data_IF_297257880164
#
_entry.id   IF_297257880164
#
_cell.length_a   1.000
_cell.length_b   1.000
_cell.length_c   1.000
_cell.angle_alpha   90.00
_cell.angle_beta   90.00
_cell.angle_gamma   90.00
#
_symmetry.space_group_name_H-M   'P 1'
#
loop_
_entity.id
_entity.type
_entity.pdbx_description
1 polymer ?
#
# COMPACT_ATOMS: atom_id res chain seq x y z
N UNK A 1 -58.50 25.23 52.20
CA UNK A 1 -57.86 23.93 51.81
C UNK A 1 -57.12 24.36 50.49
N UNK A 2 -55.73 24.50 50.64
CA UNK A 2 -54.88 24.51 49.05
C UNK A 2 -54.01 23.30 48.99
N UNK A 3 -54.36 22.52 48.05
CA UNK A 3 -53.37 21.45 47.69
C UNK A 3 -52.56 21.73 46.63
N UNK A 4 -51.03 21.11 47.32
CA UNK A 4 -50.24 21.15 46.96
C UNK A 4 -50.23 20.30 46.34
N UNK A 5 -50.17 20.04 44.75
CA UNK A 5 -49.50 19.16 43.44
C UNK A 5 -47.40 19.14 44.08
N UNK A 6 -47.19 17.38 44.11
CA UNK A 6 -45.74 17.48 43.92
C UNK A 6 -45.36 17.29 42.66
N UNK A 7 -44.32 18.35 41.97
CA UNK A 7 -43.25 18.57 40.64
C UNK A 7 -42.79 17.29 40.75
N UNK A 8 -42.94 16.67 39.50
CA UNK A 8 -42.21 15.39 39.07
C UNK A 8 -40.70 16.54 38.54
N UNK A 9 -40.01 15.77 39.10
CA UNK A 9 -38.83 16.53 38.24
C UNK A 9 -37.78 15.31 37.11
N UNK A 10 -37.94 15.78 35.89
CA UNK A 10 -37.55 14.42 35.19
C UNK A 10 -36.10 14.51 34.97
N UNK A 11 -35.78 13.86 35.23
CA UNK A 11 -34.38 14.05 34.79
C UNK A 11 -34.32 13.17 33.21
N UNK A 12 -33.65 14.24 32.28
CA UNK A 12 -32.95 13.92 31.24
C UNK A 12 -31.64 13.31 31.51
N UNK A 13 -31.82 11.74 31.39
CA UNK A 13 -30.37 11.17 30.91
C UNK A 13 -29.60 11.88 29.37
N UNK A 14 -28.97 12.71 29.05
CA UNK A 14 -28.12 12.96 28.08
C UNK A 14 -26.89 11.35 27.73
N UNK A 15 -27.67 10.45 26.82
CA UNK A 15 -26.60 9.76 26.68
C UNK A 15 -25.80 10.26 25.58
N UNK A 16 -24.53 10.95 25.94
CA UNK A 16 -23.55 11.11 24.80
C UNK A 16 -22.61 10.00 24.28
N UNK A 17 -23.54 9.69 23.20
CA UNK A 17 -22.88 8.59 22.00
C UNK A 17 -21.73 9.64 21.88
N UNK A 18 -20.87 8.80 22.57
CA UNK A 18 -19.53 9.67 21.68
C UNK A 18 -19.18 8.38 20.27
N UNK A 19 -18.80 9.09 19.23
CA UNK A 19 -18.60 9.01 17.89
C UNK A 19 -17.68 8.67 18.43
N UNK A 20 -16.46 7.73 18.15
CA UNK A 20 -15.92 7.07 18.59
C UNK A 20 -15.31 7.36 16.95
N UNK A 21 -14.65 8.61 16.26
CA UNK A 21 -14.44 8.89 14.79
C UNK A 21 -13.17 7.84 15.11
N UNK A 22 -12.80 6.64 14.13
CA UNK A 22 -11.92 5.64 13.51
C UNK A 22 -11.19 6.77 13.05
N UNK A 23 -9.92 6.89 13.48
CA UNK A 23 -8.64 7.71 13.01
C UNK A 23 -8.32 6.59 11.63
N UNK A 24 -8.43 6.76 10.12
CA UNK A 24 -8.14 6.30 8.79
C UNK A 24 -6.44 6.09 9.44
N UNK A 25 -5.58 5.11 9.10
CA UNK A 25 -4.22 4.94 8.38
C UNK A 25 -3.98 6.04 7.20
N UNK A 26 -2.74 6.63 6.86
CA UNK A 26 -2.82 7.03 5.92
C UNK A 26 -1.51 6.59 5.50
N UNK A 27 -0.48 5.98 3.96
CA UNK A 27 0.17 6.05 3.38
C UNK A 27 0.34 5.19 2.09
N UNK A 28 1.83 5.44 1.63
CA UNK A 28 2.18 4.26 0.93
C UNK A 28 4.15 4.13 0.54
N UNK A 29 4.15 3.31 -0.49
CA UNK A 29 5.67 3.14 -0.40
C UNK A 29 6.46 4.60 -1.19
N UNK A 30 7.04 4.57 -0.13
CA UNK A 30 7.99 6.01 -0.98
C UNK A 30 9.22 5.54 -1.90
N UNK A 31 10.07 4.37 -1.32
CA UNK A 31 11.30 4.03 -1.61
C UNK A 31 11.42 2.28 -1.33
N UNK A 32 11.39 1.27 -2.27
CA UNK A 32 10.90 2.01 -3.54
C UNK A 32 9.84 2.18 -4.41
N UNK A 33 9.54 3.75 -4.71
CA UNK A 33 8.31 4.46 -5.01
C UNK A 33 7.36 3.22 -5.88
N UNK A 34 5.95 3.35 -5.01
CA UNK A 34 4.68 2.84 -5.40
C UNK A 34 4.12 3.63 -6.73
N UNK A 35 3.53 2.85 -7.50
CA UNK A 35 2.48 3.43 -8.34
C UNK A 35 2.01 4.57 -8.38
N UNK A 36 1.07 4.19 -7.17
CA UNK A 36 0.55 5.94 -6.88
C UNK A 36 0.96 6.92 -6.17
N UNK A 37 2.36 6.68 -5.86
CA UNK A 37 3.29 7.56 -4.81
C UNK A 37 3.52 8.59 -6.22
N UNK A 38 4.29 7.20 -7.38
CA UNK A 38 4.84 8.03 -8.57
C UNK A 38 3.62 8.79 -9.21
N UNK A 39 2.85 8.55 -9.62
CA UNK A 39 1.85 9.27 -10.56
C UNK A 39 1.23 10.40 -9.60
N UNK A 40 1.60 10.52 -8.39
CA UNK A 40 1.23 11.74 -7.98
C UNK A 40 2.14 12.77 -7.93
N UNK A 41 3.22 12.32 -7.49
CA UNK A 41 4.57 13.28 -8.17
C UNK A 41 5.06 13.58 -9.50
N UNK A 42 4.21 12.92 -10.36
CA UNK A 42 4.07 13.45 -11.46
C UNK A 42 2.87 14.64 -12.08
N UNK A 43 1.96 15.12 -11.02
CA UNK A 43 1.07 15.74 -10.58
C UNK A 43 0.11 15.17 -11.92
N UNK A 44 -1.02 14.76 -11.11
CA UNK A 44 -2.30 14.21 -11.87
C UNK A 44 -2.99 14.60 -12.68
N UNK A 45 -2.89 16.53 -12.86
CA UNK A 45 -3.28 16.76 -13.86
C UNK A 45 -2.73 17.11 -15.09
N UNK A 46 -1.11 16.57 -15.03
CA UNK A 46 -0.54 16.90 -15.98
C UNK A 46 0.45 15.57 -15.82
N UNK A 47 0.31 14.39 -16.02
CA UNK A 47 1.31 13.31 -15.66
C UNK A 47 1.95 13.11 -17.07
N UNK A 48 3.84 12.66 -16.73
CA UNK A 48 3.74 12.93 -17.80
C UNK A 48 4.42 10.97 -18.63
N UNK A 49 4.57 10.33 -17.34
CA UNK A 49 4.99 9.10 -17.91
C UNK A 49 4.06 8.44 -18.37
N UNK A 50 3.96 7.11 -19.59
CA UNK A 50 2.67 6.42 -20.24
C UNK A 50 1.51 5.90 -19.19
N UNK A 51 2.51 5.34 -17.89
CA UNK A 51 1.84 4.77 -17.38
C UNK A 51 0.72 5.33 -16.82
N UNK A 52 1.10 6.64 -15.66
CA UNK A 52 0.85 7.26 -15.59
C UNK A 52 -0.63 8.44 -15.79
N UNK A 53 -0.57 8.67 -17.31
CA UNK A 53 -1.20 8.74 -18.21
C UNK A 53 -2.60 8.39 -18.44
N UNK A 54 -1.96 7.03 -18.49
CA UNK A 54 -3.16 5.71 -18.64
C UNK A 54 -4.06 5.71 -17.12
N UNK A 55 -3.55 5.23 -16.46
CA UNK A 55 -3.69 5.51 -15.30
C UNK A 55 -4.54 6.43 -14.51
N UNK A 56 -4.42 7.72 -14.61
CA UNK A 56 -5.16 8.96 -14.46
C UNK A 56 -6.46 8.95 -15.60
N UNK A 57 -6.19 8.66 -16.60
CA UNK A 57 -7.11 8.53 -17.93
C UNK A 57 -8.66 7.74 -17.69
N UNK A 58 -8.19 6.24 -16.76
CA UNK A 58 -8.69 5.19 -16.51
C UNK A 58 -9.59 5.62 -14.31
N UNK A 59 -8.57 6.23 -14.08
CA UNK A 59 -8.84 6.37 -12.06
C UNK A 59 -9.81 7.98 -11.86
N UNK A 60 -9.27 9.02 -13.30
CA UNK A 60 -9.54 10.53 -12.77
C UNK A 60 -8.31 11.00 -11.80
N UNK A 61 -7.86 12.03 -11.38
CA UNK A 61 -7.21 12.83 -11.49
C UNK A 61 -7.21 12.42 -9.37
N UNK A 62 -8.33 12.81 -9.01
CA UNK A 62 -8.89 12.62 -7.20
C UNK A 62 -8.35 10.70 -6.80
N UNK A 63 -7.71 10.18 -7.22
CA UNK A 63 -7.42 9.25 -7.14
C UNK A 63 -5.92 9.09 -6.69
N UNK A 64 -5.23 10.05 -7.44
CA UNK A 64 -3.65 10.54 -7.31
C UNK A 64 -3.65 11.22 -6.24
N UNK A 65 -4.39 12.39 -6.18
CA UNK A 65 -4.37 13.09 -4.99
C UNK A 65 -5.05 12.51 -3.37
N UNK A 66 -5.51 11.52 -3.43
CA UNK A 66 -6.22 10.64 -2.26
C UNK A 66 -5.30 9.38 -2.50
N UNK A 67 -3.86 9.45 -3.28
CA UNK A 67 -2.71 8.83 -3.30
C UNK A 67 -1.94 7.54 -1.84
N UNK A 68 -2.34 8.07 -0.48
CA UNK A 68 -2.31 7.74 0.23
C UNK A 68 -3.36 6.81 1.41
N UNK A 69 -4.37 6.46 0.32
CA UNK A 69 -5.82 5.81 0.85
C UNK A 69 -5.91 4.67 0.05
N UNK A 70 -5.18 4.01 -0.84
CA UNK A 70 -5.13 2.62 -1.31
C UNK A 70 -5.24 1.55 -0.25
N UNK A 71 -6.87 1.42 0.46
CA UNK A 71 -7.04 0.62 0.98
C UNK A 71 -8.21 0.08 1.80
N UNK A 72 -8.17 -1.39 2.32
CA UNK A 72 -9.56 -2.20 2.47
C UNK A 72 -9.91 -1.88 3.99
N UNK A 73 -11.15 -1.05 4.44
CA UNK A 73 -11.15 -0.79 6.08
C UNK A 73 -11.37 -1.45 6.77
N UNK A 74 -11.95 -3.37 6.35
CA UNK A 74 -12.18 -4.26 6.78
C UNK A 74 -11.21 -5.41 6.73
N UNK A 75 -10.23 -5.49 5.84
CA UNK A 75 -9.05 -6.46 5.81
C UNK A 75 -9.42 -7.44 6.79
N UNK A 76 -8.95 -6.90 8.09
CA UNK A 76 -8.48 -8.42 9.06
C UNK A 76 -7.63 -9.07 8.79
N UNK A 77 -7.05 -8.94 7.82
CA UNK A 77 -5.78 -10.15 7.76
C UNK A 77 -6.17 -10.92 6.92
N UNK A 78 -7.70 -10.49 6.46
CA UNK A 78 -7.69 -11.71 5.19
C UNK A 78 -8.05 -10.90 3.31
N UNK A 79 -7.08 -10.49 3.32
CA UNK A 79 -6.35 -10.08 1.84
C UNK A 79 -6.72 -10.55 0.92
N UNK A 80 -6.01 -11.97 0.80
CA UNK A 80 -6.74 -12.58 -0.68
C UNK A 80 -7.83 -12.89 -0.59
N UNK A 81 -8.83 -13.27 0.32
CA UNK A 81 -10.18 -13.21 -0.06
C UNK A 81 -10.66 -11.77 0.01
N UNK A 82 -10.99 -10.96 -0.11
CA UNK A 82 -11.45 -9.44 -0.11
C UNK A 82 -10.66 -9.14 -1.42
N UNK A 83 -9.72 -9.19 -1.72
CA UNK A 83 -8.96 -8.63 -3.00
C UNK A 83 -9.01 -9.54 -4.41
N UNK A 84 -10.06 -9.02 -5.19
CA UNK A 84 -9.73 -10.35 -6.49
C UNK A 84 -8.81 -10.40 -7.48
N UNK A 85 -8.10 -11.23 -8.24
CA UNK A 85 -7.16 -11.32 -9.06
C UNK A 85 -7.28 -10.05 -10.37
N UNK A 86 -5.93 -9.30 -10.67
CA UNK A 86 -6.34 -8.60 -11.98
C UNK A 86 -6.48 -7.37 -11.09
N UNK A 87 -6.79 -7.41 -9.49
CA UNK A 87 -7.32 -5.46 -8.76
C UNK A 87 -6.27 -5.85 -7.41
N UNK A 88 -4.85 -5.91 -7.42
CA UNK A 88 -4.00 -6.15 -6.29
C UNK A 88 -4.28 -4.48 -5.94
N UNK A 89 -3.14 -4.26 -7.08
CA UNK A 89 -2.94 -3.14 -7.21
C UNK A 89 -3.55 -1.88 -6.73
N UNK A 90 -5.51 -2.15 -6.86
CA UNK A 90 -6.06 -0.63 -6.58
C UNK A 90 -6.59 -1.47 -4.78
N UNK A 91 -6.22 -2.56 -4.56
CA UNK A 91 -7.18 -3.15 -3.41
C UNK A 91 -8.10 -3.45 -3.55
N UNK A 92 -8.69 -4.14 -4.88
CA UNK A 92 -9.95 -4.35 -5.31
C UNK A 92 -10.92 -2.53 -5.18
N UNK A 93 -10.64 -1.36 -5.34
CA UNK A 93 -11.34 -0.22 -5.52
C UNK A 93 -11.24 0.34 -6.67
N UNK A 94 -12.86 0.07 -7.01
CA UNK A 94 -12.75 1.35 -8.36
C UNK A 94 -12.27 2.28 -8.20
N UNK A 95 -11.78 2.98 -7.46
CA UNK A 95 -11.22 4.25 -7.50
C UNK A 95 -9.85 4.34 -8.01
N UNK A 96 -9.05 3.12 -7.74
CA UNK A 96 -7.74 3.16 -7.63
C UNK A 96 -7.56 2.01 -8.89
N UNK A 97 -8.65 1.90 -10.14
CA UNK A 97 -8.41 0.42 -11.03
C UNK A 97 -7.22 0.76 -12.16
N UNK A 98 -6.67 2.26 -12.23
CA UNK A 98 -5.43 2.64 -12.80
C UNK A 98 -4.18 1.74 -12.76
N UNK A 99 -4.16 1.79 -11.67
CA UNK A 99 -2.88 1.03 -10.95
C UNK A 99 -2.76 -0.31 -11.01
N UNK A 100 -4.13 -1.06 -11.55
CA UNK A 100 -4.02 -2.00 -12.21
C UNK A 100 -3.83 -2.70 -13.77
N UNK A 101 -3.49 -1.50 -14.22
CA UNK A 101 -2.81 -1.89 -15.65
C UNK A 101 -2.31 -2.57 -15.48
N UNK A 102 -2.12 -3.83 -16.68
CA UNK A 102 -0.94 -4.26 -16.92
C UNK A 102 -0.38 -3.98 -17.72
N UNK A 103 0.66 -3.10 -17.55
CA UNK A 103 1.97 -2.73 -18.50
C UNK A 103 3.51 -2.92 -18.06
N UNK A 104 4.15 -2.88 -19.02
CA UNK A 104 5.80 -3.00 -18.73
C UNK A 104 6.50 -1.79 -18.66
N UNK A 105 5.77 -0.74 -18.68
CA UNK A 105 6.34 0.81 -18.89
C UNK A 105 6.05 1.25 -17.63
N UNK A 106 5.52 0.93 -16.21
CA UNK A 106 5.37 1.15 -15.27
C UNK A 106 6.96 1.83 -14.84
N UNK A 107 7.19 2.81 -14.25
CA UNK A 107 8.92 3.25 -13.47
C UNK A 107 8.76 2.35 -12.85
N UNK A 108 10.31 1.57 -12.77
CA UNK A 108 10.95 0.55 -11.96
C UNK A 108 12.25 0.73 -11.70
N UNK A 109 12.78 1.40 -10.58
CA UNK A 109 13.49 1.59 -10.40
C UNK A 109 14.91 0.44 -9.95
N UNK A 110 15.88 0.37 -10.18
CA UNK A 110 17.02 -0.59 -10.04
C UNK A 110 17.25 -1.26 -8.72
N UNK A 111 17.00 -2.10 -8.48
CA UNK A 111 17.59 -2.85 -6.81
C UNK A 111 18.26 -3.76 -7.47
N UNK A 112 19.75 -3.67 -6.64
CA UNK A 112 20.22 -5.25 -6.36
C UNK A 112 20.10 -6.42 -5.26
N UNK A 113 20.25 -7.69 -5.79
CA UNK A 113 19.41 -8.74 -5.44
C UNK A 113 20.30 -9.11 -4.35
N UNK A 114 19.46 -9.25 -2.90
CA UNK A 114 20.14 -10.03 -1.99
C UNK A 114 20.99 -9.08 -1.36
N UNK A 115 20.84 -8.17 -1.37
CA UNK A 115 21.26 -6.92 -0.61
C UNK A 115 20.72 -6.05 0.69
N UNK A 116 21.87 -5.70 1.67
CA UNK A 116 20.82 -4.98 2.98
C UNK A 116 20.10 -4.04 2.11
N UNK A 117 18.90 -3.65 2.55
CA UNK A 117 18.17 -2.52 2.17
C UNK A 117 17.50 -1.64 2.66
N UNK A 118 17.32 -0.38 3.10
CA UNK A 118 15.94 0.29 4.31
C UNK A 118 14.93 0.69 3.42
N UNK A 119 13.66 -0.17 3.20
CA UNK A 119 12.50 0.78 2.32
C UNK A 119 11.59 1.37 3.32
N UNK A 120 11.39 2.41 2.54
CA UNK A 120 10.61 3.75 3.38
C UNK A 120 9.15 3.34 2.54
N UNK A 121 8.04 3.64 3.76
CA UNK A 121 6.94 3.94 3.60
C UNK A 121 6.43 5.17 4.35
N UNK A 122 6.19 6.30 3.66
CA UNK A 122 5.41 7.11 3.95
C UNK A 122 4.14 7.46 4.25
N UNK A 123 4.10 7.75 5.84
CA UNK A 123 2.88 7.75 6.75
C UNK A 123 2.81 8.92 6.47
N UNK A 124 1.30 9.54 6.17
CA UNK A 124 0.43 10.77 6.25
C UNK A 124 0.06 10.86 8.02
N UNK A 125 -0.38 9.65 7.75
CA UNK A 125 -1.58 9.04 9.29
C UNK A 125 -0.86 7.95 9.69
N UNK A 126 0.48 7.55 10.63
CA UNK A 126 0.63 6.91 11.03
C UNK A 126 0.05 6.09 12.16
N UNK A 127 0.27 4.71 11.75
CA UNK A 127 -0.57 4.12 13.37
C UNK A 127 0.06 2.28 13.77
N UNK A 128 -0.07 1.90 14.43
CA UNK A 128 1.25 0.70 15.02
C UNK A 128 0.16 -0.45 13.79
N UNK A 129 1.55 -1.19 13.35
CA UNK A 129 0.80 -2.18 12.72
C UNK A 129 1.47 -3.30 11.77
N UNK A 130 1.80 -4.26 11.26
CA UNK A 130 2.56 -5.19 10.91
C UNK A 130 2.96 -4.94 9.20
N UNK A 131 4.19 -4.54 8.60
CA UNK A 131 4.08 -4.81 6.91
C UNK A 131 4.29 -6.06 6.59
N UNK A 132 3.55 -6.65 5.28
CA UNK A 132 4.40 -7.51 4.29
C UNK A 132 4.51 -7.65 3.65
N UNK A 133 5.88 -7.74 2.76
CA UNK A 133 6.61 -7.46 1.54
C UNK A 133 6.86 -8.34 0.33
N UNK A 134 5.99 -8.84 -0.33
CA UNK A 134 5.98 -10.09 -0.98
C UNK A 134 6.36 -9.52 -2.41
N UNK A 135 7.56 -10.42 -2.94
CA UNK A 135 7.66 -9.80 -4.53
C UNK A 135 7.16 -10.94 -5.63
N UNK A 136 7.20 -10.52 -6.95
CA UNK A 136 6.32 -11.97 -7.61
C UNK A 136 7.67 -12.47 -8.34
N UNK A 137 7.00 -13.33 -8.23
CA UNK A 137 7.52 -15.01 -9.16
C UNK A 137 8.84 -14.76 -10.31
N UNK A 138 9.41 -15.08 -10.81
CA UNK A 138 10.40 -15.22 -11.90
C UNK A 138 9.25 -15.21 -13.36
N UNK A 139 8.60 -16.40 -13.33
CA UNK A 139 6.95 -15.98 -14.26
C UNK A 139 6.11 -14.87 -14.48
N UNK A 140 6.41 -13.81 -13.68
CA UNK A 140 6.03 -12.70 -13.82
C UNK A 140 5.79 -12.03 -15.04
N UNK A 141 4.83 -11.84 -15.56
CA UNK A 141 4.61 -10.88 -17.03
C UNK A 141 3.46 -9.75 -16.55
N UNK A 142 4.50 -8.53 -16.38
CA UNK A 142 3.93 -7.04 -16.17
C UNK A 142 3.10 -6.92 -17.20
N UNK A 143 2.74 -7.44 -18.60
CA UNK A 143 1.75 -6.74 -19.16
C UNK A 143 0.35 -7.72 -19.01
N UNK A 144 0.34 -8.81 -17.92
CA UNK A 144 -1.21 -9.60 -17.93
C UNK A 144 -1.46 -8.85 -16.03
N UNK A 145 -2.41 -9.26 -16.29
CA UNK A 145 -3.41 -9.03 -14.90
C UNK A 145 -2.50 -9.87 -13.58
N UNK A 146 -1.95 -9.00 -12.66
CA UNK A 146 -1.15 -9.40 -11.43
C UNK A 146 -2.35 -10.54 -10.99
N UNK A 147 -2.24 -11.36 -10.20
CA UNK A 147 -3.01 -12.25 -9.48
C UNK A 147 -1.57 -12.73 -8.21
N UNK A 148 -2.85 -13.23 -6.96
CA UNK A 148 -1.52 -13.58 -6.27
C UNK A 148 -1.07 -14.63 -6.06
N UNK A 149 -1.50 -15.50 -6.93
CA UNK A 149 -0.33 -16.34 -7.60
C UNK A 149 1.00 -16.32 -8.06
N UNK A 150 1.22 -14.98 -8.54
CA UNK A 150 2.14 -14.31 -9.29
C UNK A 150 3.13 -13.71 -8.16
N UNK A 151 2.60 -14.35 -6.89
CA UNK A 151 3.65 -13.28 -5.75
C UNK A 151 4.05 -14.52 -5.39
N UNK A 152 5.44 -15.12 -4.66
CA UNK A 152 5.74 -15.63 -3.82
C UNK A 152 5.15 -16.19 -2.33
N UNK A 153 5.28 -17.21 -1.98
CA UNK A 153 4.11 -17.95 -1.16
C UNK A 153 4.26 -17.04 -0.21
N UNK A 154 5.13 -16.96 0.40
CA UNK A 154 5.68 -16.04 1.69
C UNK A 154 6.24 -14.45 1.44
N UNK A 155 6.24 -13.55 2.64
CA UNK A 155 6.66 -12.40 2.54
C UNK A 155 8.55 -12.40 2.31
N UNK A 156 9.01 -11.99 1.63
CA UNK A 156 10.38 -11.60 1.84
C UNK A 156 10.55 -10.60 3.42
N UNK A 157 9.72 -9.76 3.66
CA UNK A 157 10.18 -8.71 4.94
C UNK A 157 8.62 -8.95 5.89
N UNK A 158 8.34 -9.31 6.98
CA UNK A 158 7.19 -9.02 7.98
C UNK A 158 7.95 -8.76 8.98
N UNK A 159 7.43 -7.67 9.47
CA UNK A 159 7.80 -6.75 10.40
C UNK A 159 6.98 -6.07 11.34
N UNK A 160 6.67 -5.48 12.62
CA UNK A 160 5.77 -5.19 13.21
C UNK A 160 6.40 -3.84 14.34
N UNK A 161 5.73 -2.90 13.63
CA UNK A 161 5.65 -1.65 14.15
C UNK A 161 7.27 -0.89 14.16
N UNK A 162 7.53 -1.03 12.92
CA UNK A 162 8.87 -0.75 12.64
C UNK A 162 9.11 0.87 12.70
N UNK A 163 10.39 1.70 13.07
CA UNK A 163 10.54 2.88 13.76
C UNK A 163 10.21 4.14 12.60
N UNK A 164 9.42 4.86 12.89
CA UNK A 164 8.82 6.17 12.11
C UNK A 164 9.85 7.18 12.22
N UNK A 165 10.69 7.43 10.83
CA UNK A 165 11.49 8.46 11.17
C UNK A 165 11.07 10.04 10.53
N UNK A 166 11.51 11.34 10.21
CA UNK A 166 10.78 11.97 9.60
C UNK A 166 9.43 11.41 8.39
N UNK A 167 8.31 11.32 8.89
CA UNK A 167 7.12 10.63 8.64
C UNK A 167 7.51 9.89 7.64
N UNK A 168 8.20 8.87 7.26
CA UNK A 168 8.13 8.02 6.65
C UNK A 168 8.48 6.33 7.88
N UNK A 169 8.20 5.30 7.63
CA UNK A 169 8.70 4.36 8.87
C UNK A 169 9.85 3.43 7.39
N UNK A 170 10.80 3.25 8.57
CA UNK A 170 11.91 2.79 8.09
C UNK A 170 11.86 1.50 8.13
N UNK A 171 12.16 0.91 7.41
CA UNK A 171 11.97 -0.77 7.23
C UNK A 171 13.69 -1.53 6.65
N UNK A 172 14.72 -1.72 7.71
CA UNK A 172 15.42 -2.42 7.26
C UNK A 172 14.72 -4.21 6.92
N UNK A 173 15.57 -4.52 5.42
CA UNK A 173 15.61 -5.69 5.66
C UNK A 173 16.55 -6.27 4.25
N UNK A 174 16.54 -7.61 3.70
CA UNK A 174 17.11 -8.01 2.50
C UNK A 174 16.22 -7.72 1.44
N UNK A 175 17.11 -7.37 0.25
CA UNK A 175 16.18 -7.54 -1.34
C UNK A 175 16.10 -8.97 -1.31
N UNK A 176 14.92 -9.35 -2.45
CA UNK A 176 15.09 -10.79 -2.25
C UNK A 176 16.19 -11.45 -3.37
N UNK A 177 16.69 -12.64 -2.95
CA UNK A 177 17.70 -13.10 -3.48
C UNK A 177 17.72 -13.60 -4.79
N UNK A 178 18.56 -13.62 -5.51
CA UNK A 178 18.46 -14.06 -6.99
C UNK A 178 17.45 -14.38 -7.95
N UNK A 179 16.86 -12.88 -7.81
CA UNK A 179 15.96 -11.90 -8.59
C UNK A 179 16.75 -11.20 -9.96
N UNK A 180 16.06 -11.37 -10.97
CA UNK A 180 16.47 -10.50 -12.53
C UNK A 180 15.27 -10.15 -12.80
N UNK A 181 15.93 -8.80 -13.68
CA UNK A 181 15.20 -8.09 -14.47
C UNK A 181 13.44 -7.93 -13.80
N UNK A 182 12.63 -7.53 -14.34
CA UNK A 182 11.40 -6.92 -14.22
C UNK A 182 10.55 -7.65 -13.12
N UNK A 183 10.61 -7.45 -11.83
CA UNK A 183 9.36 -7.73 -10.98
C UNK A 183 8.57 -6.72 -10.17
N UNK A 184 7.20 -7.10 -9.79
CA UNK A 184 6.69 -6.20 -8.89
C UNK A 184 6.57 -6.21 -6.97
N UNK A 185 7.15 -5.65 -6.23
CA UNK A 185 7.06 -5.91 -5.21
C UNK A 185 5.51 -5.57 -4.34
N UNK A 186 4.46 -6.20 -3.62
CA UNK A 186 3.35 -6.11 -3.21
C UNK A 186 3.54 -5.53 -1.73
N UNK A 187 3.35 -4.37 -1.56
CA UNK A 187 3.39 -4.39 0.28
C UNK A 187 2.11 -3.79 0.41
N UNK A 188 1.91 -4.64 2.30
CA UNK A 188 0.49 -4.82 2.71
C UNK A 188 0.94 -4.12 4.56
N UNK A 189 0.14 -3.10 4.51
CA UNK A 189 0.11 -2.55 6.10
C UNK A 189 -0.84 -3.21 6.52
N UNK A 190 -0.68 -4.13 7.26
CA UNK A 190 -2.26 -4.16 8.31
C UNK A 190 -1.76 -3.54 9.68
N UNK A 191 -3.23 -2.39 10.06
CA UNK A 191 -2.89 -2.13 11.19
C UNK A 191 -3.43 -2.79 12.29
N UNK A 192 -3.00 -3.02 13.29
CA UNK A 192 -3.23 -3.57 14.70
C UNK A 192 -4.16 -3.03 15.53
N UNK A 193 -4.80 -1.50 15.48
CA UNK A 193 -5.79 -0.98 15.98
C UNK A 193 -6.66 -0.78 15.81
N UNK A 194 -6.74 -1.44 14.01
CA UNK A 194 -8.24 -1.24 13.64
C UNK A 194 -7.97 -2.53 12.42
N UNK A 195 -9.11 -3.03 12.13
CA UNK A 195 -9.12 -3.48 10.91
C UNK A 195 -8.67 -3.77 9.40
N UNK A 196 -8.26 -2.21 9.54
CA UNK A 196 -8.10 -1.56 8.16
C UNK A 196 -6.30 -2.44 7.24
N UNK A 197 -6.53 -2.35 6.36
CA UNK A 197 -5.03 -2.38 6.00
C UNK A 197 -4.48 -1.91 4.64
N UNK A 198 -3.72 -1.28 4.37
CA UNK A 198 -3.33 -0.41 3.09
C UNK A 198 -2.13 -1.16 2.12
N UNK A 199 -3.06 -1.04 0.93
CA UNK A 199 -1.11 -1.85 -0.10
C UNK A 199 -0.95 -0.97 -1.05
N UNK A 200 0.33 -1.71 -1.64
CA UNK A 200 1.12 -0.74 -2.31
C UNK A 200 1.46 -1.80 -3.34
N UNK A 201 1.87 -1.05 -4.64
CA UNK A 201 2.68 -1.81 -5.75
C UNK A 201 3.41 -0.97 -6.02
N UNK A 202 5.31 -1.33 -6.12
CA UNK A 202 6.22 -1.08 -6.30
C UNK A 202 6.67 -1.67 -7.41
N UNK A 203 7.08 -1.32 -8.99
CA UNK A 203 7.44 -1.91 -9.82
C UNK A 203 9.02 -1.93 -9.32
N UNK A 204 9.65 -2.88 -9.82
CA UNK A 204 11.40 -3.03 -10.02
C UNK A 204 12.19 -3.53 -10.80
N UNK A 205 13.20 -3.14 -10.89
CA UNK A 205 14.14 -3.84 -11.86
C UNK A 205 15.53 -4.43 -11.41
N UNK A 206 15.49 -5.89 -11.29
CA UNK A 206 17.05 -6.18 -10.15
C UNK A 206 18.18 -6.21 -11.72
N UNK A 207 18.82 -5.46 -10.99
CA UNK A 207 20.34 -5.62 -11.82
C UNK A 207 20.73 -6.73 -12.32
N UNK A 208 21.01 -7.54 -13.72
CA UNK A 208 21.49 -8.77 -13.90
C UNK A 208 22.89 -8.63 -13.04
N UNK A 209 23.13 -10.03 -12.45
CA UNK A 209 24.62 -9.86 -11.71
C UNK A 209 25.59 -9.91 -12.91
N UNK A 210 26.11 -8.98 -12.79
CA UNK A 210 27.49 -9.37 -13.94
C UNK A 210 28.39 -9.91 -13.01
N UNK A 211 28.41 -11.44 -13.99
CA UNK A 211 29.68 -12.50 -13.31
C UNK A 211 30.60 -12.01 -13.05
N UNK A 212 30.67 -12.46 -11.42
CA UNK A 212 32.13 -11.96 -10.99
C UNK A 212 33.18 -12.43 -12.14
N UNK A 213 34.48 -11.98 -12.72
CA UNK A 213 35.60 -11.82 -13.45
C UNK A 213 36.55 -12.34 -12.21
N UNK A 214 36.78 -13.78 -12.23
CA UNK A 214 37.52 -14.69 -11.23
C UNK A 214 38.99 -14.04 -12.10
N UNK A 215 39.62 -12.82 -11.40
CA UNK A 215 41.17 -13.11 -12.08
C UNK A 215 41.90 -13.82 -11.32
N UNK A 216 41.95 -15.04 -12.32
CA UNK A 216 42.88 -15.89 -11.51
C UNK A 216 44.63 -15.71 -11.52
#
# INVERSE_FOLDING_TARGET
MRRSWPGVVAIMVVCACGLLGVASGHGSMQDPISRVYRCRLENPERPTSAACIAAVALSGTQAFYDWNEVNQPFANGRHREIIPDGQLCSAGRAKYRGLDLARADWLAPSLSSGVDYTFLYIATAPHLGYFEFYITRDSYDPTEPLKWSDLEDSPFINVTNPSLVSGSYQIPGTTPSNKTGRHLMYVIWQRTDSPEAFYACSDVDFDVALPLYSTT
#
